data_IF_114164238444
#
_entry.id   IF_114164238444
#
_cell.length_a   1.000
_cell.length_b   1.000
_cell.length_c   1.000
_cell.angle_alpha   90.00
_cell.angle_beta   90.00
_cell.angle_gamma   90.00
#
_symmetry.space_group_name_H-M   'P 1'
#
loop_
_entity.id
_entity.type
_entity.pdbx_description
1 polymer ?
#
# COMPACT_ATOMS: atom_id res chain seq x y z
N UNK A 1 1.95 43.82 -8.74
CA UNK A 1 0.54 43.86 -9.10
C UNK A 1 0.38 42.85 -10.46
N UNK A 2 1.33 42.83 -11.50
CA UNK A 2 0.78 41.97 -12.74
C UNK A 2 0.99 40.31 -12.29
N UNK A 3 0.98 39.93 -10.51
CA UNK A 3 0.71 38.69 -10.39
C UNK A 3 -0.69 38.24 -9.97
N UNK A 4 -1.22 39.29 -9.48
CA UNK A 4 -2.39 39.27 -9.19
C UNK A 4 -3.45 38.55 -10.74
N UNK A 5 -3.51 39.17 -11.83
CA UNK A 5 -4.08 38.91 -12.74
C UNK A 5 -3.19 37.58 -13.44
N UNK A 6 -2.34 36.85 -13.31
CA UNK A 6 -1.69 35.54 -13.35
C UNK A 6 -2.27 34.17 -12.52
N UNK A 7 -2.92 34.40 -11.17
CA UNK A 7 -3.38 34.37 -10.39
C UNK A 7 -5.04 33.82 -10.85
N UNK A 8 -5.62 34.99 -11.01
CA UNK A 8 -6.83 34.71 -11.84
C UNK A 8 -7.18 33.98 -13.12
N UNK A 9 -6.23 34.18 -14.07
CA UNK A 9 -6.40 32.93 -15.35
C UNK A 9 -5.62 32.32 -14.82
N UNK A 10 -5.51 31.58 -13.49
CA UNK A 10 -4.74 30.09 -13.45
C UNK A 10 -5.78 29.34 -12.98
N UNK A 11 -6.37 30.31 -11.98
CA UNK A 11 -7.42 29.99 -10.40
C UNK A 11 -8.72 30.93 -10.54
N UNK A 12 -9.38 29.94 -11.02
CA UNK A 12 -10.78 31.33 -10.65
C UNK A 12 -11.72 31.28 -9.24
N UNK A 13 -11.50 32.43 -8.73
CA UNK A 13 -12.28 32.27 -7.44
C UNK A 13 -11.41 31.27 -6.78
N UNK A 14 -10.12 31.94 -6.35
CA UNK A 14 -9.38 31.17 -5.39
C UNK A 14 -9.34 32.75 -4.02
N UNK A 15 -9.08 33.91 -4.72
CA UNK A 15 -8.88 35.15 -3.91
C UNK A 15 -10.24 35.57 -4.00
N UNK A 16 -10.76 35.92 -2.95
CA UNK A 16 -12.46 36.88 -3.26
C UNK A 16 -12.25 38.45 -2.92
N UNK A 17 -11.82 38.78 -2.13
CA UNK A 17 -11.39 39.67 -1.44
C UNK A 17 -9.63 40.45 -1.45
N UNK A 18 -9.31 41.22 -1.65
CA UNK A 18 -7.51 42.42 -1.01
C UNK A 18 -8.50 43.36 -0.07
N UNK A 19 -7.49 43.00 1.18
CA UNK A 19 -7.17 44.54 1.79
C UNK A 19 -6.18 44.89 1.98
N UNK A 20 -6.14 46.27 1.43
CA UNK A 20 -5.28 47.03 1.55
C UNK A 20 -5.27 48.22 2.84
N UNK A 21 -4.13 47.98 3.77
CA UNK A 21 -3.81 48.85 5.30
C UNK A 21 -3.11 49.83 4.70
N UNK A 22 -3.76 51.12 4.61
CA UNK A 22 -2.89 52.53 4.69
C UNK A 22 -2.73 52.94 6.14
N UNK A 23 -1.52 53.43 6.36
CA UNK A 23 -1.36 54.10 7.39
C UNK A 23 -1.37 55.72 6.66
N UNK A 24 -2.38 56.23 8.03
CA UNK A 24 -2.66 57.73 7.87
C UNK A 24 -1.36 58.56 7.73
N UNK A 25 -1.49 58.94 6.12
CA UNK A 25 0.52 59.92 5.76
C UNK A 25 0.12 59.69 4.26
N UNK A 26 -0.57 59.12 3.48
CA UNK A 26 -0.27 58.66 2.08
C UNK A 26 -2.13 58.80 1.39
N UNK A 27 -2.36 59.87 1.13
CA UNK A 27 -3.58 60.40 0.16
C UNK A 27 -3.39 59.59 -1.02
N UNK A 28 -4.27 58.48 -1.09
CA UNK A 28 -4.78 57.52 -2.16
C UNK A 28 -5.82 58.46 -3.66
N UNK A 29 -4.90 58.92 -4.03
CA UNK A 29 -5.91 60.06 -5.33
C UNK A 29 -6.56 59.09 -6.04
N UNK A 30 -6.51 57.67 -5.98
CA UNK A 30 -7.42 56.89 -7.30
C UNK A 30 -7.09 55.17 -6.63
N UNK A 31 -8.33 54.95 -5.90
CA UNK A 31 -8.13 53.52 -5.53
C UNK A 31 -7.73 52.37 -6.87
N UNK A 32 -8.71 53.11 -8.05
CA UNK A 32 -8.77 52.06 -9.08
C UNK A 32 -7.24 52.11 -9.47
N UNK A 33 -6.27 52.59 -9.43
CA UNK A 33 -4.88 52.86 -9.69
C UNK A 33 -3.92 51.83 -9.33
N UNK A 34 -4.57 51.30 -7.98
CA UNK A 34 -3.63 50.17 -7.43
C UNK A 34 -4.13 48.54 -8.12
N UNK A 35 -4.96 48.11 -9.02
CA UNK A 35 -5.14 47.24 -9.33
C UNK A 35 -5.61 47.23 -10.72
N UNK A 36 -5.17 47.74 -11.40
CA UNK A 36 -5.80 48.30 -13.03
C UNK A 36 -6.47 47.37 -14.02
N UNK A 37 -5.89 46.62 -13.35
CA UNK A 37 -5.45 44.76 -14.94
C UNK A 37 -6.18 43.78 -13.84
N UNK A 38 -6.46 43.82 -12.69
CA UNK A 38 -7.19 42.87 -11.97
C UNK A 38 -8.84 42.63 -11.55
N UNK A 39 -9.41 42.07 -11.71
CA UNK A 39 -11.07 41.94 -11.68
C UNK A 39 -11.12 41.80 -9.94
N UNK A 40 -10.32 41.71 -8.94
CA UNK A 40 -10.67 41.15 -7.82
C UNK A 40 -11.07 42.50 -6.82
N UNK A 41 -12.53 42.22 -6.34
CA UNK A 41 -12.36 43.70 -5.49
C UNK A 41 -11.46 43.58 -4.27
N UNK A 42 -11.35 44.92 -3.90
CA UNK A 42 -10.56 45.55 -3.22
C UNK A 42 -10.90 46.45 -1.70
N UNK A 43 -10.83 46.35 -1.11
CA UNK A 43 -11.18 47.63 -0.07
C UNK A 43 -9.97 47.89 0.86
N UNK A 44 -9.91 49.66 0.48
CA UNK A 44 -8.99 50.37 1.38
C UNK A 44 -9.44 50.49 3.05
N UNK A 45 -8.43 49.67 3.69
CA UNK A 45 -9.01 50.50 5.26
C UNK A 45 -7.95 51.54 6.12
N UNK A 46 -8.34 52.16 6.24
CA UNK A 46 -7.80 53.85 6.81
C UNK A 46 -7.45 53.49 8.10
N UNK A 47 -7.13 52.39 8.97
CA UNK A 47 -6.83 52.11 10.08
C UNK A 47 -6.54 50.89 10.65
N UNK A 48 -5.63 50.69 11.68
CA UNK A 48 -5.29 49.08 12.02
C UNK A 48 -6.67 48.69 12.61
N UNK A 49 -7.32 49.21 13.19
CA UNK A 49 -8.54 49.11 13.97
C UNK A 49 -9.54 48.24 13.09
N UNK A 50 -9.56 48.51 12.33
CA UNK A 50 -10.49 48.22 10.66
C UNK A 50 -9.92 46.80 10.21
N UNK A 51 -8.98 46.38 10.36
CA UNK A 51 -8.29 45.28 9.95
C UNK A 51 -9.43 44.14 10.74
N UNK A 52 -9.25 44.27 12.29
CA UNK A 52 -10.05 43.47 13.11
C UNK A 52 -11.49 42.93 12.86
N UNK A 53 -11.98 43.80 11.98
CA UNK A 53 -13.38 43.37 11.41
C UNK A 53 -13.06 41.98 10.34
N UNK A 54 -12.06 41.18 9.70
CA UNK A 54 -11.94 40.87 8.92
C UNK A 54 -11.11 39.86 9.93
N UNK A 55 -10.12 40.22 10.35
CA UNK A 55 -9.33 39.14 11.33
C UNK A 55 -9.12 39.36 12.38
N UNK A 56 -9.03 37.81 13.28
CA UNK A 56 -9.16 37.76 14.29
C UNK A 56 -7.82 38.40 14.98
N UNK A 57 -8.11 38.83 16.34
CA UNK A 57 -7.09 39.65 16.74
C UNK A 57 -5.68 38.64 17.07
N UNK A 58 -5.82 37.70 17.76
CA UNK A 58 -5.04 36.60 17.94
C UNK A 58 -4.22 36.12 17.07
N UNK A 59 -4.96 36.42 16.02
CA UNK A 59 -4.45 35.97 14.42
C UNK A 59 -3.53 36.79 13.61
N UNK A 60 -3.76 38.28 14.15
CA UNK A 60 -3.52 39.52 13.59
C UNK A 60 -2.07 39.64 14.05
N UNK A 61 -0.81 40.45 13.35
CA UNK A 61 0.80 40.73 14.26
C UNK A 61 0.50 41.92 15.26
N UNK A 62 1.23 41.67 15.94
CA UNK A 62 1.39 43.36 17.01
C UNK A 62 1.78 44.06 16.31
N UNK A 63 1.87 44.23 15.19
CA UNK A 63 2.43 45.54 14.30
C UNK A 63 1.37 46.09 13.71
N UNK A 64 0.24 45.49 14.10
CA UNK A 64 -1.15 45.78 13.41
C UNK A 64 -2.21 45.84 14.02
N UNK A 65 -1.93 45.84 15.74
CA UNK A 65 -2.77 45.85 16.52
C UNK A 65 -3.20 44.57 17.07
N UNK A 66 -3.09 43.41 16.59
CA UNK A 66 -3.48 42.33 17.14
C UNK A 66 -2.49 41.98 17.96
N UNK A 67 -2.45 40.77 18.62
CA UNK A 67 -1.57 39.55 19.84
C UNK A 67 -1.26 38.75 19.30
N UNK A 68 -0.97 38.69 17.96
CA UNK A 68 -0.25 37.61 17.70
C UNK A 68 1.02 37.82 17.19
N UNK A 69 2.16 37.23 18.25
CA UNK A 69 3.73 37.22 18.31
C UNK A 69 4.05 36.16 17.29
N UNK A 70 4.59 36.62 15.74
CA UNK A 70 5.31 35.58 15.34
C UNK A 70 6.69 35.94 15.45
N UNK A 71 7.54 33.98 15.28
CA UNK A 71 8.52 34.34 15.58
C UNK A 71 9.20 33.35 14.29
N UNK A 72 10.01 33.88 13.61
CA UNK A 72 11.10 33.22 12.39
C UNK A 72 11.59 31.89 12.81
N UNK A 73 12.24 32.20 13.86
CA UNK A 73 12.79 31.17 14.35
C UNK A 73 12.47 29.67 14.76
N UNK A 74 11.33 30.28 15.77
CA UNK A 74 10.13 28.88 15.64
C UNK A 74 9.19 28.53 14.40
N UNK A 75 8.87 29.29 13.48
CA UNK A 75 8.39 28.63 12.01
C UNK A 75 9.51 28.14 11.04
N UNK A 76 10.80 28.06 11.16
CA UNK A 76 11.79 27.77 10.72
C UNK A 76 11.80 25.99 11.11
N UNK A 77 11.88 26.07 12.40
CA UNK A 77 12.17 24.87 13.32
C UNK A 77 11.34 23.99 12.97
N UNK A 78 10.19 24.69 13.39
CA UNK A 78 8.79 23.39 12.85
C UNK A 78 8.28 22.83 11.99
N UNK A 79 8.81 23.86 10.51
CA UNK A 79 8.56 23.36 9.06
C UNK A 79 10.19 22.62 8.76
N UNK A 80 11.35 22.68 9.70
CA UNK A 80 12.56 21.14 9.68
C UNK A 80 11.64 19.92 9.95
N UNK A 81 11.00 20.46 11.39
CA UNK A 81 10.96 18.78 11.43
C UNK A 81 9.25 18.25 11.37
N UNK A 82 8.44 19.05 10.53
CA UNK A 82 7.84 18.35 9.52
C UNK A 82 7.14 18.10 8.57
N UNK A 83 8.50 19.23 7.61
CA UNK A 83 8.00 18.53 6.15
C UNK A 83 9.06 17.05 5.77
N UNK A 84 10.26 16.50 6.41
CA UNK A 84 10.54 15.54 6.24
C UNK A 84 10.15 14.42 6.93
N UNK A 85 9.37 14.06 8.06
CA UNK A 85 7.82 13.56 8.56
C UNK A 85 6.96 13.31 7.75
N UNK A 86 6.34 14.42 7.35
CA UNK A 86 5.08 14.35 6.49
C UNK A 86 5.42 13.34 4.88
N UNK A 87 7.10 13.74 4.20
CA UNK A 87 7.36 13.25 3.29
C UNK A 87 7.58 11.70 3.29
N UNK A 88 8.33 11.80 4.39
CA UNK A 88 8.74 10.27 5.00
C UNK A 88 7.39 8.86 4.86
N UNK A 89 6.64 9.74 5.44
CA UNK A 89 5.38 8.95 6.23
C UNK A 89 4.65 8.89 4.54
N UNK A 90 4.45 9.45 3.66
CA UNK A 90 3.74 9.35 2.00
C UNK A 90 4.76 8.71 1.51
N UNK A 91 6.34 8.57 1.23
CA UNK A 91 6.65 7.63 0.32
C UNK A 91 6.77 6.21 1.05
N UNK A 92 7.17 6.04 2.42
CA UNK A 92 7.05 4.79 2.93
C UNK A 92 5.68 4.13 2.77
N UNK A 93 4.31 4.94 3.08
CA UNK A 93 2.89 4.67 3.07
C UNK A 93 2.63 4.39 1.82
N UNK A 94 2.83 4.93 0.59
CA UNK A 94 2.58 4.13 -1.15
C UNK A 94 3.52 2.74 -1.41
N UNK A 95 4.57 2.81 -0.63
CA UNK A 95 5.87 1.43 -0.98
C UNK A 95 4.99 0.38 -0.12
N UNK A 96 4.64 0.52 1.33
CA UNK A 96 3.64 -0.41 1.47
C UNK A 96 2.34 -1.06 1.07
N UNK A 97 1.86 0.19 0.30
CA UNK A 97 0.22 0.31 -0.19
C UNK A 97 0.10 -0.61 -1.63
N UNK A 98 1.87 -0.56 -2.39
CA UNK A 98 1.93 -0.58 -3.76
C UNK A 98 2.37 -2.38 -3.29
N UNK A 99 3.11 -2.97 -1.79
CA UNK A 99 3.12 -4.29 -1.38
C UNK A 99 2.13 -5.27 -0.79
N UNK A 100 1.40 -4.34 -0.15
CA UNK A 100 -0.35 -4.95 -0.19
C UNK A 100 -0.84 -5.50 -1.19
N UNK A 101 -0.75 -4.73 -2.17
CA UNK A 101 -1.55 -4.67 -3.96
C UNK A 101 -1.14 -6.14 -3.83
N UNK A 102 0.61 -6.09 -4.65
CA UNK A 102 0.92 -7.31 -5.04
C UNK A 102 0.38 -8.25 -4.54
N UNK A 103 0.76 -7.95 -2.98
CA UNK A 103 0.36 -9.37 -2.19
C UNK A 103 -0.97 -9.62 -2.42
N UNK A 104 -2.07 -9.24 -2.71
CA UNK A 104 -3.50 -9.22 -2.74
C UNK A 104 -3.49 -9.81 -4.04
N UNK A 105 -2.88 -9.34 -5.46
CA UNK A 105 -3.54 -9.59 -6.83
C UNK A 105 -2.59 -11.42 -7.04
N UNK A 106 -1.59 -11.34 -6.35
CA UNK A 106 -0.69 -13.03 -6.74
C UNK A 106 -2.00 -13.99 -7.14
N UNK A 107 -1.90 -14.63 -8.28
CA UNK A 107 -2.32 -16.02 -8.88
C UNK A 107 -1.98 -16.53 -7.85
N UNK A 108 -2.82 -17.67 -7.32
CA UNK A 108 -2.30 -19.54 -6.95
C UNK A 108 -1.17 -19.79 -8.35
N UNK A 109 0.07 -20.38 -7.91
CA UNK A 109 0.87 -21.15 -8.89
C UNK A 109 0.79 -22.57 -9.09
N UNK A 110 1.22 -22.72 -10.47
CA UNK A 110 0.63 -23.77 -11.16
C UNK A 110 1.36 -25.46 -10.38
N UNK A 111 2.47 -25.77 -10.20
CA UNK A 111 3.10 -26.58 -9.77
C UNK A 111 3.76 -26.30 -8.68
N UNK A 112 4.81 -27.32 -7.69
CA UNK A 112 5.55 -27.13 -7.01
C UNK A 112 6.68 -25.52 -6.55
N UNK A 113 7.67 -26.19 -7.90
CA UNK A 113 8.41 -25.25 -8.07
C UNK A 113 7.99 -23.69 -8.46
N UNK A 114 7.15 -23.38 -8.80
CA UNK A 114 6.41 -22.04 -8.93
C UNK A 114 6.38 -21.40 -7.71
N UNK A 115 5.52 -22.24 -6.41
CA UNK A 115 5.13 -22.03 -5.60
C UNK A 115 6.08 -21.77 -4.47
N UNK A 116 7.17 -22.59 -4.37
CA UNK A 116 8.82 -22.29 -3.86
C UNK A 116 9.41 -21.04 -4.18
N UNK A 117 9.38 -20.49 -5.44
CA UNK A 117 9.88 -19.12 -6.18
C UNK A 117 9.18 -18.11 -5.15
N UNK A 118 8.04 -18.34 -5.57
CA UNK A 118 6.71 -17.38 -4.89
C UNK A 118 6.85 -16.69 -3.38
N UNK A 119 7.35 -18.39 -2.72
CA UNK A 119 7.36 -17.73 -0.86
C UNK A 119 8.63 -17.35 -0.91
N UNK A 120 9.56 -17.59 -1.64
CA UNK A 120 10.97 -16.83 -1.86
C UNK A 120 11.38 -15.69 -2.19
N UNK A 121 9.91 -15.39 -3.40
CA UNK A 121 10.03 -13.97 -3.39
C UNK A 121 9.72 -12.57 -2.43
N UNK A 122 8.39 -13.74 -2.09
CA UNK A 122 7.31 -13.04 -1.03
C UNK A 122 8.19 -12.53 0.04
N UNK A 123 9.02 -13.56 1.10
CA UNK A 123 10.11 -13.37 1.89
C UNK A 123 10.85 -12.55 1.60
N UNK A 124 11.71 -12.27 0.78
CA UNK A 124 12.76 -11.46 0.17
C UNK A 124 11.92 -9.98 0.18
N UNK A 125 11.01 -9.59 -0.33
CA UNK A 125 10.18 -8.41 -0.87
C UNK A 125 10.06 -7.63 0.75
N UNK A 126 8.97 -8.66 1.33
CA UNK A 126 8.35 -8.01 2.92
C UNK A 126 9.93 -7.73 3.85
N UNK A 127 10.76 -8.87 3.61
CA UNK A 127 11.94 -8.48 4.54
C UNK A 127 12.65 -6.88 4.16
N UNK A 128 12.74 -7.03 2.71
CA UNK A 128 13.73 -5.49 2.41
C UNK A 128 12.74 -4.77 2.49
N UNK A 129 11.41 -4.79 2.54
CA UNK A 129 10.39 -3.50 2.86
C UNK A 129 10.64 -3.08 4.46
N UNK A 130 10.61 -4.24 5.23
CA UNK A 130 10.96 -3.70 7.02
C UNK A 130 12.44 -3.70 7.29
N UNK A 131 13.23 -3.82 6.58
CA UNK A 131 14.79 -3.31 6.71
C UNK A 131 15.08 -2.31 5.92
N UNK A 132 14.02 -1.01 5.58
CA UNK A 132 14.21 0.13 4.49
C UNK A 132 14.45 0.99 5.81
N UNK A 133 15.32 1.79 5.51
CA UNK A 133 15.98 2.62 6.57
C UNK A 133 14.91 3.82 6.93
N UNK A 134 13.77 4.34 5.77
CA UNK A 134 12.89 5.21 6.05
C UNK A 134 11.83 4.83 7.38
N UNK A 135 11.62 3.88 6.39
CA UNK A 135 10.29 3.21 7.28
C UNK A 135 11.00 2.62 8.87
N UNK A 136 12.04 1.83 9.15
CA UNK A 136 12.55 1.76 10.51
C UNK A 136 12.66 2.66 11.50
N UNK A 137 13.48 4.00 10.79
CA UNK A 137 13.76 5.28 11.37
C UNK A 137 11.94 5.82 11.92
N UNK A 138 10.97 5.62 11.01
CA UNK A 138 9.63 6.07 11.19
C UNK A 138 9.10 5.31 12.35
N UNK A 139 9.31 3.90 12.33
CA UNK A 139 8.86 3.00 13.31
C UNK A 139 9.35 3.50 14.72
N UNK A 140 11.02 3.20 14.85
CA UNK A 140 11.57 3.88 16.18
C UNK A 140 11.34 5.10 16.88
N UNK A 141 11.44 6.53 15.92
CA UNK A 141 11.49 7.80 15.67
C UNK A 141 10.36 8.60 15.91
N UNK A 142 9.31 8.20 14.92
CA UNK A 142 8.12 8.80 14.65
C UNK A 142 7.21 9.19 15.85
N UNK A 143 6.93 8.21 16.77
CA UNK A 143 6.19 8.90 17.83
C UNK A 143 7.36 10.05 19.15
N UNK A 144 8.40 9.78 18.67
CA UNK A 144 8.81 11.07 19.24
C UNK A 144 8.64 12.27 18.81
N UNK A 145 9.25 12.36 17.35
CA UNK A 145 8.72 13.17 16.55
C UNK A 145 7.49 13.72 16.36
N UNK A 146 6.44 13.48 16.47
CA UNK A 146 5.10 13.68 16.59
C UNK A 146 4.90 14.64 18.37
N UNK A 147 5.67 13.75 19.53
CA UNK A 147 5.10 14.43 20.51
C UNK A 147 6.08 16.11 20.15
N UNK A 148 7.81 16.39 19.81
CA UNK A 148 8.36 17.27 19.60
C UNK A 148 7.09 18.25 18.65
N UNK A 149 6.88 18.16 17.50
CA UNK A 149 6.29 18.59 16.85
C UNK A 149 4.43 19.27 17.43
N UNK A 150 3.63 18.04 18.11
CA UNK A 150 2.93 18.48 19.12
C UNK A 150 3.52 19.28 20.14
N UNK A 151 4.76 19.71 20.34
CA UNK A 151 4.66 20.95 21.45
C UNK A 151 4.80 22.53 20.75
N UNK A 152 4.58 22.39 19.50
CA UNK A 152 4.40 23.75 18.89
C UNK A 152 3.13 23.88 19.04
N UNK A 153 1.85 23.00 19.31
CA UNK A 153 0.32 23.65 19.65
C UNK A 153 0.66 24.23 20.96
N UNK A 154 1.09 23.78 21.26
CA UNK A 154 1.16 24.73 22.82
C UNK A 154 2.11 26.06 23.09
N UNK A 155 3.27 26.35 21.98
CA UNK A 155 4.10 27.48 21.89
C UNK A 155 3.30 28.27 21.27
N UNK A 156 2.48 27.83 19.90
CA UNK A 156 1.89 28.62 19.02
C UNK A 156 0.43 28.32 19.16
N UNK A 157 -0.62 28.68 20.52
CA UNK A 157 -1.71 28.13 20.24
C UNK A 157 -2.94 28.62 19.37
N UNK A 158 -2.76 29.55 18.72
CA UNK A 158 -3.35 30.63 17.97
C UNK A 158 -3.27 30.23 16.76
N UNK A 159 -1.92 29.45 16.31
CA UNK A 159 -1.60 29.42 14.82
C UNK A 159 -2.30 28.53 14.69
N UNK A 160 -3.11 28.44 13.48
CA UNK A 160 -4.38 27.43 13.00
C UNK A 160 -3.43 26.68 12.14
N UNK A 161 -2.59 27.12 10.89
CA UNK A 161 -1.81 26.02 10.36
C UNK A 161 -1.64 25.30 10.99
N UNK A 162 -0.43 25.39 12.11
CA UNK A 162 0.04 24.38 13.25
C UNK A 162 -0.72 23.41 13.64
N UNK A 163 -1.81 24.03 13.80
CA UNK A 163 -3.00 23.04 14.59
C UNK A 163 -3.49 21.98 13.34
N UNK A 164 -3.99 22.14 11.98
CA UNK A 164 -4.10 22.02 10.89
C UNK A 164 -3.10 21.08 10.72
N UNK A 165 -1.65 20.85 10.28
CA UNK A 165 -0.81 20.53 9.94
C UNK A 165 -1.02 19.36 10.77
N UNK A 166 -0.51 19.36 12.39
CA UNK A 166 -0.30 18.44 13.45
C UNK A 166 -1.43 17.28 13.23
N UNK A 167 -2.36 17.73 12.96
CA UNK A 167 -3.59 17.03 12.98
C UNK A 167 -3.65 15.76 12.02
N UNK A 168 -3.49 16.19 10.60
CA UNK A 168 -3.09 15.75 9.43
C UNK A 168 -1.30 14.78 9.63
N UNK A 169 -0.76 15.44 10.34
CA UNK A 169 0.47 14.40 10.13
C UNK A 169 -0.09 13.54 11.10
N UNK A 170 -0.42 13.53 12.13
CA UNK A 170 -0.79 12.31 13.09
C UNK A 170 -1.50 11.48 12.35
N UNK A 171 -2.69 11.87 11.73
CA UNK A 171 -3.64 10.74 10.98
C UNK A 171 -2.98 9.88 10.55
N UNK A 172 -1.96 10.73 9.31
CA UNK A 172 -0.87 10.40 8.38
C UNK A 172 -0.13 9.39 8.83
N UNK A 173 0.67 9.52 10.06
CA UNK A 173 1.52 8.95 10.77
C UNK A 173 0.80 7.37 11.07
N UNK A 174 -0.25 7.64 11.56
CA UNK A 174 -1.31 6.41 11.97
C UNK A 174 -1.54 5.37 11.23
N UNK A 175 -2.11 6.28 10.20
CA UNK A 175 -2.23 5.13 8.67
C UNK A 175 -1.36 4.17 8.14
N UNK A 176 -0.15 5.03 8.25
CA UNK A 176 1.71 4.06 8.06
C UNK A 176 1.38 3.30 8.98
N UNK A 177 1.35 3.75 10.52
CA UNK A 177 1.51 2.21 10.97
C UNK A 177 0.60 1.16 10.64
N UNK A 178 -0.62 1.55 10.67
CA UNK A 178 -1.98 0.44 10.40
C UNK A 178 -1.40 -0.05 9.09
N UNK A 179 -0.83 0.54 7.65
CA UNK A 179 -0.34 -0.14 6.44
C UNK A 179 0.69 -1.09 6.97
N UNK A 180 1.51 -1.19 7.87
CA UNK A 180 2.88 -1.94 8.16
C UNK A 180 2.45 -2.77 8.94
N UNK A 181 1.22 -2.69 9.96
CA UNK A 181 0.44 -4.05 10.66
C UNK A 181 -0.37 -4.64 9.91
N UNK A 182 -1.16 -4.24 8.75
CA UNK A 182 -1.76 -5.01 7.53
C UNK A 182 -1.06 -5.55 6.90
N UNK A 183 0.24 -5.19 6.77
CA UNK A 183 1.29 -6.15 5.24
C UNK A 183 1.84 -7.39 6.41
N UNK A 184 2.12 -6.87 7.59
CA UNK A 184 2.68 -8.09 8.30
C UNK A 184 1.89 -9.50 8.58
N UNK A 185 0.85 -8.91 8.86
CA UNK A 185 -0.35 -10.18 9.38
C UNK A 185 -1.05 -10.95 7.62
N UNK A 186 -0.95 -9.35 6.73
CA UNK A 186 -1.20 -10.40 4.89
C UNK A 186 -0.06 -11.17 4.48
N UNK A 187 0.84 -10.79 4.72
CA UNK A 187 2.51 -11.15 4.27
C UNK A 187 2.44 -13.06 5.64
N UNK A 188 2.29 -12.83 6.44
CA UNK A 188 1.99 -13.97 7.11
C UNK A 188 1.22 -14.85 6.99
N UNK A 189 -0.11 -14.30 7.26
CA UNK A 189 -1.63 -15.54 6.16
C UNK A 189 -1.22 -16.39 4.56
N UNK A 190 -0.74 -14.81 4.48
CA UNK A 190 -0.55 -15.34 2.64
C UNK A 190 1.05 -16.58 2.67
N UNK A 191 1.70 -16.31 3.31
CA UNK A 191 2.89 -17.48 3.55
C UNK A 191 2.55 -18.59 3.83
N UNK A 192 1.81 -18.89 5.07
CA UNK A 192 0.86 -19.93 5.33
C UNK A 192 0.33 -20.60 4.53
N UNK A 193 -0.41 -20.26 3.25
CA UNK A 193 -1.44 -20.44 2.19
C UNK A 193 -0.25 -21.01 1.44
N UNK A 194 0.66 -20.39 1.03
CA UNK A 194 1.41 -20.84 0.14
C UNK A 194 2.28 -22.21 0.49
N UNK A 195 2.43 -22.32 1.95
CA UNK A 195 3.33 -23.60 2.51
C UNK A 195 2.28 -24.66 2.26
N UNK A 196 0.97 -24.24 2.67
CA UNK A 196 0.18 -25.42 2.54
C UNK A 196 -0.23 -26.22 0.96
N UNK A 197 -0.12 -25.16 0.42
CA UNK A 197 -0.06 -24.92 -1.47
C UNK A 197 0.92 -25.94 -2.34
N UNK A 198 2.03 -25.51 -1.31
CA UNK A 198 3.47 -26.24 -2.00
C UNK A 198 3.06 -27.79 -1.48
N UNK A 199 2.89 -28.06 -0.22
CA UNK A 199 2.95 -29.46 0.29
C UNK A 199 1.53 -30.00 -0.53
N UNK A 200 0.51 -29.61 -0.86
CA UNK A 200 -0.16 -30.34 -1.92
C UNK A 200 -0.12 -30.53 -3.03
N UNK A 201 0.87 -29.56 -3.50
CA UNK A 201 1.68 -29.53 -5.07
C UNK A 201 2.74 -31.01 -5.02
N UNK A 202 3.42 -30.55 -4.09
CA UNK A 202 4.37 -31.69 -3.83
C UNK A 202 3.58 -32.89 -3.80
N UNK A 203 2.89 -33.24 -3.27
CA UNK A 203 2.09 -34.20 -3.26
C UNK A 203 1.12 -34.95 -4.25
N UNK A 204 0.37 -34.03 -5.19
CA UNK A 204 -0.21 -34.30 -6.75
C UNK A 204 1.30 -34.58 -7.61
N UNK A 205 2.18 -34.40 -7.79
CA UNK A 205 3.29 -34.46 -8.42
C UNK A 205 3.66 -35.51 -8.23
N UNK A 206 4.48 -35.87 -6.78
CA UNK A 206 4.79 -37.45 -6.56
C UNK A 206 3.89 -38.72 -6.93
N UNK A 207 2.40 -37.98 -6.32
CA UNK A 207 1.34 -39.45 -6.78
C UNK A 207 1.07 -39.70 -8.14
N UNK A 208 1.35 -38.34 -9.28
CA UNK A 208 0.91 -38.53 -10.27
C UNK A 208 2.51 -39.25 -11.00
N UNK A 209 3.88 -38.97 -10.55
CA UNK A 209 4.96 -40.07 -10.82
C UNK A 209 4.21 -41.13 -10.36
N UNK A 210 4.11 -41.25 -9.42
CA UNK A 210 3.76 -43.08 -9.02
C UNK A 210 2.59 -43.59 -10.14
N UNK A 211 1.72 -43.13 -10.13
CA UNK A 211 0.59 -43.69 -11.18
C UNK A 211 1.11 -43.84 -12.35
N UNK A 212 1.75 -43.17 -13.25
CA UNK A 212 2.87 -43.23 -14.20
C UNK A 212 3.90 -44.40 -14.66
N UNK A 213 4.56 -44.85 -12.94
CA UNK A 213 5.70 -45.90 -13.03
C UNK A 213 4.64 -46.91 -13.06
N UNK A 214 4.01 -46.61 -11.94
CA UNK A 214 2.92 -48.22 -12.17
C UNK A 214 2.36 -48.60 -13.71
N UNK A 215 1.45 -48.05 -14.19
CA UNK A 215 1.08 -48.38 -15.69
C UNK A 215 2.61 -48.93 -16.21
N UNK A 216 3.63 -48.14 -16.30
CA UNK A 216 4.22 -48.23 -17.24
C UNK A 216 4.70 -50.16 -16.73
N UNK A 217 4.79 -50.39 -15.61
CA UNK A 217 5.19 -51.70 -15.48
C UNK A 217 4.42 -52.93 -15.29
N UNK A 218 2.92 -52.38 -15.39
CA UNK A 218 1.75 -53.03 -15.80
C UNK A 218 1.83 -53.65 -17.15
N UNK A 219 2.00 -52.79 -17.86
CA UNK A 219 3.00 -53.15 -19.50
C UNK A 219 3.32 -54.16 -19.98
N UNK A 220 4.61 -54.18 -18.97
CA UNK A 220 5.95 -54.39 -19.24
C UNK A 220 5.94 -56.58 -18.54
N UNK A 221 4.61 -56.72 -17.55
CA UNK A 221 4.27 -58.44 -17.77
C UNK A 221 4.22 -59.22 -18.15
N UNK A 222 4.92 -60.52 -18.43
CA UNK A 222 5.04 -61.42 -19.30
C UNK A 222 3.49 -61.83 -19.80
N UNK A 223 2.80 -61.75 -20.67
CA UNK A 223 1.31 -62.57 -20.49
C UNK A 223 1.54 -63.84 -20.02
N UNK A 224 1.14 -64.30 -19.42
CA UNK A 224 0.84 -65.49 -18.46
C UNK A 224 0.42 -66.67 -19.75
N UNK A 225 0.99 -67.32 -19.68
CA UNK A 225 0.94 -68.56 -20.60
C UNK A 225 -0.09 -69.63 -19.96
N UNK A 226 -1.19 -69.50 -20.76
CA UNK A 226 -2.36 -70.43 -20.63
C UNK A 226 -1.80 -71.93 -20.91
N UNK A 227 -1.79 -72.61 -19.50
CA UNK A 227 -1.26 -73.76 -19.29
C UNK A 227 -2.88 -74.77 -20.49
N UNK A 228 -3.19 -75.65 -21.09
CA UNK A 228 -3.85 -75.91 -21.67
C UNK A 228 -4.61 -77.06 -20.57
N UNK A 229 -5.77 -77.48 -20.33
CA UNK A 229 -6.27 -78.41 -19.53
C UNK A 229 -5.72 -79.83 -19.80
N UNK A 230 -5.45 -80.64 -18.72
CA UNK A 230 -5.11 -81.95 -19.09
C UNK A 230 -6.43 -82.76 -18.80
N UNK A 231 -6.55 -83.12 -20.14
CA UNK A 231 -7.53 -84.19 -20.04
C UNK A 231 -7.09 -85.68 -19.85
N UNK A 232 -7.75 -86.48 -18.77
CA UNK A 232 -7.96 -87.41 -18.08
C UNK A 232 -8.14 -88.53 -19.47
N UNK A 233 -7.68 -89.63 -19.12
CA UNK A 233 -7.88 -90.68 -19.83
C UNK A 233 -8.04 -91.38 -19.36
N UNK A 234 -9.39 -91.83 -19.35
CA UNK A 234 -10.09 -92.98 -17.89
C UNK A 234 -9.55 -94.22 -18.93
N UNK A 235 -8.94 -95.09 -17.88
CA UNK A 235 -8.74 -96.71 -18.34
C UNK A 235 -10.16 -97.75 -17.93
N UNK A 236 -10.70 -97.74 -18.95
CA UNK A 236 -11.14 -99.15 -19.47
C UNK A 236 -10.98 -100.72 -19.88
N UNK A 237 -10.18 -101.50 -19.61
CA UNK A 237 -9.79 -102.76 -19.58
C UNK A 237 -11.48 -103.67 -19.82
N UNK A 238 -11.83 -104.09 -21.06
CA UNK A 238 -13.21 -105.14 -20.68
C UNK A 238 -13.03 -106.27 -22.25
N UNK A 239 -12.51 -106.89 -22.41
CA UNK A 239 -12.52 -108.20 -23.01
C UNK A 239 -13.45 -108.21 -24.83
N UNK A 240 -12.55 -108.52 -25.89
CA UNK A 240 -13.15 -109.23 -27.00
C UNK A 240 -14.64 -109.95 -27.32
N UNK A 241 -14.37 -109.64 -28.58
CA UNK A 241 -15.27 -110.72 -29.40
C UNK A 241 -14.91 -110.23 -30.75
N UNK A 242 -14.17 -111.04 -32.08
CA UNK A 242 -14.73 -110.96 -33.09
C UNK A 242 -15.74 -111.94 -33.91
N UNK A 243 -15.96 -112.20 -34.94
CA UNK A 243 -15.82 -111.63 -36.43
C UNK A 243 -17.01 -111.31 -37.43
N UNK A 244 -17.01 -111.03 -38.71
CA UNK A 244 -17.79 -111.27 -39.90
C UNK A 244 -18.66 -110.53 -40.43
N UNK A 245 -18.71 -109.94 -41.58
CA UNK A 245 -19.48 -109.94 -42.47
C UNK A 245 -19.39 -108.41 -43.49
N UNK A 246 -18.31 -108.66 -44.50
CA UNK A 246 -19.38 -108.80 -46.00
C UNK A 246 -19.69 -107.35 -46.46
N UNK A 247 -18.89 -106.47 -47.47
CA UNK A 247 -19.24 -107.07 -48.74
C UNK A 247 -19.69 -105.38 -49.70
N UNK A 248 -19.28 -105.14 -50.56
CA UNK A 248 -19.06 -105.45 -51.57
C UNK A 248 -17.76 -104.20 -52.27
#
# INVERSE_FOLDING_TARGET
MRRFCLIEGNLSNVISEVLILFEENNEISDANALLPTSRIQFEILSSKEKLLAYIQRDQLLCEYGGDYVYDHQEWISFRKFLEPFINGCRLSGRHLVNLLEDLRGSRLPVSSTLTHQMIEQQKRNVTHTFHDEQLRHLEEEGDTILKELQSYRTKSPHNHDYRENLERTNVLYNELRKAMAKLARLADKRLNRLEECLQLKTFQEESSQVTVQGQCVNSNLPKKKTVPPIVAAANHNGKKCCPEGAAF
#
